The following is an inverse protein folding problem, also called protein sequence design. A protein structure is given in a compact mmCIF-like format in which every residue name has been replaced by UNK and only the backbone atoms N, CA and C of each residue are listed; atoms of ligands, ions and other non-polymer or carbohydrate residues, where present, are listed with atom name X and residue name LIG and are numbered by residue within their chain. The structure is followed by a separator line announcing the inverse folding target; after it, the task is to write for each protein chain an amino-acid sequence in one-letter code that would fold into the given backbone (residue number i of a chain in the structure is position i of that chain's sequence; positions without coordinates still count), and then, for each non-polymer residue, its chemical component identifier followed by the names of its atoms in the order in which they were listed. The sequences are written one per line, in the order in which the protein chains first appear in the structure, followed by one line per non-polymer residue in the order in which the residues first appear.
data_IF_262829973070
#
_entry.id   IF_262829973070
#
_cell.length_a   1.000
_cell.length_b   1.000
_cell.length_c   1.000
_cell.angle_alpha   90.00
_cell.angle_beta   90.00
_cell.angle_gamma   90.00
#
_symmetry.space_group_name_H-M   'P 1'
#
loop_
_entity.id
_entity.type
_entity.pdbx_description
1 polymer ?
#
# COMPACT_ATOMS: atom_id res chain seq x y z
N UNK A 1 31.06 -10.87 -8.60
CA UNK A 1 30.57 -10.47 -9.76
C UNK A 1 30.77 -9.10 -10.59
N UNK A 2 31.73 -9.17 -11.54
CA UNK A 2 32.39 -7.79 -12.29
C UNK A 2 31.09 -6.85 -13.06
N UNK A 3 30.48 -6.08 -12.37
CA UNK A 3 29.63 -5.21 -13.30
C UNK A 3 30.28 -4.87 -14.67
N UNK A 4 29.68 -5.15 -15.54
CA UNK A 4 30.60 -5.07 -16.84
C UNK A 4 29.94 -3.84 -18.03
N UNK A 5 28.95 -3.65 -17.63
CA UNK A 5 27.60 -2.75 -17.91
C UNK A 5 27.36 -1.86 -17.35
N UNK A 6 26.43 -0.50 -17.69
CA UNK A 6 25.74 0.14 -17.39
C UNK A 6 24.65 0.50 -17.44
N UNK A 7 23.29 0.53 -17.16
CA UNK A 7 22.15 1.36 -17.84
C UNK A 7 21.99 2.50 -18.83
N UNK A 8 21.71 2.42 -19.96
CA UNK A 8 21.93 3.56 -20.66
C UNK A 8 21.07 4.46 -20.44
N UNK A 9 20.37 4.02 -19.88
CA UNK A 9 19.20 5.87 -19.10
C UNK A 9 19.33 6.41 -18.17
N UNK A 10 19.90 5.40 -17.06
CA UNK A 10 20.64 5.89 -15.62
C UNK A 10 21.87 5.74 -15.23
N UNK A 11 22.78 4.98 -16.12
CA UNK A 11 24.08 5.01 -15.40
C UNK A 11 24.02 3.98 -14.53
N UNK A 12 23.22 2.97 -14.09
CA UNK A 12 23.16 1.87 -13.02
C UNK A 12 23.95 1.00 -13.27
N UNK A 13 25.71 0.54 -13.06
CA UNK A 13 26.25 -0.71 -13.08
C UNK A 13 25.21 -2.04 -12.82
N UNK A 14 25.76 -2.45 -13.97
CA UNK A 14 24.89 -4.07 -14.64
C UNK A 14 25.37 -5.01 -14.30
N UNK A 15 25.39 -6.12 -14.53
CA UNK A 15 25.72 -7.70 -14.69
C UNK A 15 25.62 -8.11 -16.22
N UNK A 16 24.73 -7.21 -17.13
CA UNK A 16 24.01 -7.54 -17.77
C UNK A 16 24.05 -6.56 -18.66
N UNK A 17 24.12 -7.04 -20.27
CA UNK A 17 23.71 -5.34 -20.81
C UNK A 17 22.33 -4.83 -21.28
N UNK A 18 21.66 -3.72 -21.24
CA UNK A 18 20.50 -3.56 -21.21
C UNK A 18 19.92 -2.48 -20.10
N UNK A 19 18.67 -2.45 -19.88
CA UNK A 19 18.42 -1.35 -19.05
C UNK A 19 18.19 -2.09 -17.31
N UNK A 20 18.79 -1.05 -16.40
CA UNK A 20 18.21 -1.67 -15.09
C UNK A 20 16.50 -1.94 -15.22
N UNK A 21 16.52 -2.74 -14.17
CA UNK A 21 15.06 -3.37 -13.73
C UNK A 21 14.29 -1.77 -13.95
N UNK A 22 14.54 -0.97 -12.99
CA UNK A 22 13.90 0.58 -12.81
C UNK A 22 13.47 1.15 -14.09
N UNK A 23 14.59 1.50 -14.78
CA UNK A 23 13.91 1.99 -16.28
C UNK A 23 13.15 1.30 -17.38
N UNK A 24 13.52 0.01 -17.13
CA UNK A 24 12.37 -1.22 -17.70
C UNK A 24 10.88 -1.14 -17.58
N UNK A 25 10.74 -0.57 -15.75
CA UNK A 25 9.52 -0.79 -15.12
C UNK A 25 9.28 0.71 -15.56
N UNK A 26 9.76 1.44 -15.54
CA UNK A 26 9.22 3.18 -16.44
C UNK A 26 8.92 2.78 -17.45
N UNK A 27 10.02 2.13 -18.66
CA UNK A 27 9.24 2.47 -19.80
C UNK A 27 7.84 1.89 -20.03
N UNK A 28 8.48 0.40 -19.29
CA UNK A 28 6.72 -0.38 -19.59
C UNK A 28 5.26 0.41 -18.91
N UNK A 29 5.69 0.86 -18.18
CA UNK A 29 4.37 1.87 -17.01
C UNK A 29 4.16 2.83 -18.65
N UNK A 30 5.07 3.87 -18.96
CA UNK A 30 4.62 4.73 -20.02
C UNK A 30 4.07 4.15 -21.43
N UNK A 31 4.52 3.13 -21.47
CA UNK A 31 3.72 2.02 -22.63
C UNK A 31 2.44 2.32 -21.94
N UNK A 32 1.91 1.57 -21.33
CA UNK A 32 0.92 1.20 -20.56
C UNK A 32 -0.09 2.07 -20.67
N UNK A 33 0.47 3.89 -20.19
CA UNK A 33 -0.17 4.21 -19.76
C UNK A 33 -0.79 5.24 -21.33
N UNK A 34 -0.13 4.65 -22.62
CA UNK A 34 -0.30 5.45 -23.35
C UNK A 34 -1.25 4.19 -24.75
N UNK A 35 -2.02 2.65 -23.62
CA UNK A 35 -2.80 2.16 -24.85
C UNK A 35 -3.15 3.24 -25.06
N UNK A 36 -3.89 2.52 -26.20
CA UNK A 36 -5.29 3.43 -26.80
C UNK A 36 -6.72 2.26 -26.46
N UNK A 37 -7.65 2.68 -26.37
CA UNK A 37 -9.40 2.16 -25.74
C UNK A 37 -9.17 0.54 -26.33
N UNK A 38 -8.82 0.45 -27.94
CA UNK A 38 -8.80 -0.97 -28.65
C UNK A 38 -7.82 -1.77 -27.54
N UNK A 39 -6.68 -1.00 -27.77
CA UNK A 39 -5.76 -2.27 -26.41
C UNK A 39 -5.92 -2.66 -25.51
N UNK A 40 -6.43 -1.72 -24.48
CA UNK A 40 -7.25 -1.74 -23.40
C UNK A 40 -8.39 -3.09 -23.40
N UNK A 41 -9.03 -3.18 -24.70
CA UNK A 41 -10.22 -3.67 -24.59
C UNK A 41 -9.49 -5.17 -24.97
N UNK A 42 -8.54 -4.94 -26.11
CA UNK A 42 -8.00 -6.35 -26.17
C UNK A 42 -7.39 -7.44 -25.22
N UNK A 43 -7.16 -6.31 -23.83
CA UNK A 43 -6.48 -6.76 -23.21
C UNK A 43 -7.46 -7.14 -22.01
N UNK A 44 -8.51 -6.50 -21.54
CA UNK A 44 -9.77 -6.83 -20.88
C UNK A 44 -9.85 -8.31 -21.32
N UNK A 45 -10.18 -8.27 -23.18
CA UNK A 45 -10.96 -9.51 -23.80
C UNK A 45 -10.20 -11.07 -23.32
N UNK A 46 -8.74 -10.55 -23.26
CA UNK A 46 -7.42 -11.41 -22.86
C UNK A 46 -7.91 -12.38 -21.69
N UNK A 47 -8.43 -11.43 -20.81
CA UNK A 47 -8.29 -11.73 -19.37
C UNK A 47 -9.46 -12.77 -19.02
N UNK A 48 -11.00 -12.14 -19.67
CA UNK A 48 -11.64 -12.69 -19.92
C UNK A 48 -11.69 -14.31 -20.46
N UNK A 49 -11.01 -14.39 -21.59
CA UNK A 49 -10.94 -15.84 -22.17
C UNK A 49 -9.83 -16.65 -21.12
N UNK A 50 -9.24 -16.07 -20.56
CA UNK A 50 -8.53 -17.04 -19.82
C UNK A 50 -8.04 -16.65 -18.19
N UNK A 51 -9.28 -16.18 -17.78
CA UNK A 51 -9.30 -15.78 -16.53
C UNK A 51 -8.71 -17.12 -15.06
N UNK A 52 -8.95 -18.12 -15.71
CA UNK A 52 -8.58 -19.02 -14.94
C UNK A 52 -6.85 -19.16 -14.51
N UNK A 53 -6.24 -18.43 -15.39
CA UNK A 53 -4.62 -18.09 -15.36
C UNK A 53 -4.03 -17.14 -14.31
N UNK A 54 -5.27 -16.31 -13.68
CA UNK A 54 -4.73 -15.81 -12.41
C UNK A 54 -4.35 -15.50 -11.34
N UNK A 55 -4.84 -17.30 -11.32
CA UNK A 55 -4.73 -18.11 -10.03
C UNK A 55 -3.03 -18.46 -10.02
N UNK A 56 -2.65 -18.15 -10.92
CA UNK A 56 -0.92 -18.59 -11.41
C UNK A 56 -0.01 -17.65 -11.53
N UNK A 57 0.78 -17.86 -10.49
CA UNK A 57 1.78 -15.95 -10.05
C UNK A 57 2.57 -15.54 -11.09
N UNK A 58 2.78 -16.89 -11.87
CA UNK A 58 4.27 -16.68 -13.15
C UNK A 58 3.15 -16.58 -14.79
N UNK A 59 1.68 -16.47 -14.71
CA UNK A 59 1.04 -16.20 -15.91
C UNK A 59 1.12 -14.61 -16.24
N UNK A 60 1.16 -14.02 -17.77
CA UNK A 60 1.42 -13.02 -18.12
C UNK A 60 -0.24 -12.54 -17.86
N UNK A 61 -0.97 -13.03 -17.95
CA UNK A 61 -2.13 -12.71 -17.05
C UNK A 61 -2.59 -12.10 -16.10
N UNK A 62 -1.58 -12.29 -15.00
CA UNK A 62 -1.49 -11.81 -13.45
C UNK A 62 -0.51 -10.11 -14.06
N UNK A 63 0.03 -10.57 -14.75
CA UNK A 63 0.70 -9.08 -15.08
C UNK A 63 0.15 -7.93 -16.14
N UNK A 64 -1.40 -8.44 -16.87
CA UNK A 64 -1.74 -7.20 -17.36
C UNK A 64 -2.58 -7.60 -16.95
N UNK A 65 -3.45 -8.09 -15.42
CA UNK A 65 -4.38 -7.49 -14.56
C UNK A 65 -3.76 -6.18 -14.02
N UNK A 66 -2.32 -6.48 -13.69
CA UNK A 66 -1.76 -5.25 -12.52
C UNK A 66 -1.81 -3.94 -13.42
N UNK A 67 -1.53 -4.19 -15.15
CA UNK A 67 -1.41 -3.12 -15.21
C UNK A 67 -2.75 -2.36 -16.08
N UNK A 68 -4.15 -3.34 -15.96
CA UNK A 68 -5.22 -2.59 -16.31
C UNK A 68 -5.38 -2.15 -14.80
N UNK A 69 -5.54 -2.66 -13.96
CA UNK A 69 -5.85 -2.16 -12.69
C UNK A 69 -4.83 -0.89 -11.81
N UNK A 70 -3.47 -1.34 -11.99
CA UNK A 70 -3.22 0.02 -11.15
C UNK A 70 -2.39 0.80 -12.13
N UNK A 71 -2.47 0.91 -13.30
CA UNK A 71 -2.42 2.14 -14.43
C UNK A 71 -3.33 2.63 -15.51
N UNK A 72 -4.68 1.73 -15.28
CA UNK A 72 -5.85 2.28 -16.29
C UNK A 72 -6.83 2.28 -15.57
N UNK A 73 -7.38 2.03 -14.17
CA UNK A 73 -8.39 1.96 -13.66
C UNK A 73 -9.67 1.11 -14.53
N UNK A 74 -9.16 -0.35 -15.03
CA UNK A 74 -9.93 -0.53 -16.31
C UNK A 74 -10.55 -1.88 -16.19
N UNK A 75 -10.35 -2.11 -14.74
CA UNK A 75 -11.53 -4.02 -14.69
C UNK A 75 -12.38 -3.51 -14.58
N UNK A 76 -13.17 -4.47 -15.67
CA UNK A 76 -14.73 -4.52 -15.90
C UNK A 76 -15.60 -5.36 -14.76
N UNK A 77 -16.87 -4.72 -14.85
CA UNK A 77 -17.81 -6.05 -14.17
C UNK A 77 -17.85 -6.94 -15.17
N UNK A 78 -17.68 -6.93 -16.39
CA UNK A 78 -17.57 -8.33 -17.64
C UNK A 78 -16.09 -9.48 -16.85
N UNK A 79 -14.80 -8.98 -16.49
CA UNK A 79 -14.44 -9.13 -15.64
C UNK A 79 -14.45 -10.04 -14.15
N UNK A 80 -15.19 -9.17 -13.57
CA UNK A 80 -15.27 -9.83 -12.63
C UNK A 80 -16.42 -10.90 -12.59
N UNK A 81 -17.42 -11.11 -13.34
CA UNK A 81 -18.87 -11.66 -13.49
C UNK A 81 -17.85 -13.47 -14.13
N UNK A 82 -17.07 -13.20 -14.84
CA UNK A 82 -16.07 -13.77 -15.48
C UNK A 82 -14.98 -14.93 -14.02
N UNK A 83 -14.54 -14.16 -13.44
CA UNK A 83 -13.72 -14.67 -12.86
C UNK A 83 -14.88 -15.13 -11.04
N UNK A 84 -15.77 -15.01 -11.09
CA UNK A 84 -16.36 -15.55 -9.90
C UNK A 84 -17.04 -16.86 -10.52
N UNK A 85 -17.63 -16.94 -11.93
CA UNK A 85 -18.25 -17.82 -12.99
C UNK A 85 -17.40 -18.97 -12.92
N UNK A 86 -16.02 -19.02 -12.76
CA UNK A 86 -14.62 -19.45 -12.94
C UNK A 86 -13.96 -19.92 -11.74
N UNK A 87 -15.02 -19.18 -10.13
CA UNK A 87 -14.42 -19.46 -8.95
C UNK A 87 -12.92 -19.32 -8.56
N UNK A 88 -12.40 -18.37 -9.38
CA UNK A 88 -11.23 -17.29 -8.93
C UNK A 88 -10.99 -16.13 -8.08
N UNK A 89 -10.68 -16.73 -6.96
CA UNK A 89 -10.43 -15.57 -5.93
C UNK A 89 -9.16 -14.58 -5.74
N UNK A 90 -8.45 -14.95 -6.50
CA UNK A 90 -6.82 -14.65 -6.63
C UNK A 90 -6.59 -13.80 -8.24
N UNK A 91 -5.76 -12.50 -7.68
CA UNK A 91 -5.65 -11.88 -7.11
C UNK A 91 -7.28 -11.22 -6.16
N UNK A 92 -7.44 -10.97 -5.41
CA UNK A 92 -8.97 -10.27 -4.49
C UNK A 92 -9.17 -8.74 -4.43
N UNK A 93 -7.90 -8.25 -5.46
CA UNK A 93 -8.31 -6.91 -5.84
C UNK A 93 -8.96 -6.60 -7.04
N UNK A 94 -9.35 -7.81 -7.83
CA UNK A 94 -10.27 -8.22 -8.78
C UNK A 94 -11.88 -7.44 -8.49
N UNK A 95 -12.23 -7.70 -7.33
CA UNK A 95 -13.47 -7.42 -7.26
C UNK A 95 -13.55 -5.93 -6.34
N UNK A 96 -12.53 -5.42 -6.79
CA UNK A 96 -12.77 -3.71 -6.15
C UNK A 96 -14.22 -3.20 -6.86
N UNK A 97 -14.88 -2.79 -6.01
CA UNK A 97 -16.30 -2.05 -5.96
C UNK A 97 -16.67 -3.15 -7.52
N UNK A 98 -16.59 -4.47 -7.35
CA UNK A 98 -18.00 -5.28 -8.00
C UNK A 98 -19.10 -4.96 -7.57
N UNK A 99 -19.94 -5.38 -8.93
CA UNK A 99 -21.43 -5.14 -8.96
C UNK A 99 -22.44 -5.75 -7.90
N UNK A 100 -23.33 -5.57 -7.77
CA UNK A 100 -24.35 -6.27 -6.32
C UNK A 100 -24.88 -7.82 -6.68
N UNK A 101 -24.52 -8.18 -8.01
CA UNK A 101 -24.47 -9.68 -8.68
C UNK A 101 -23.09 -10.40 -8.26
N UNK A 102 -22.16 -9.30 -8.22
CA UNK A 102 -20.91 -10.38 -8.05
C UNK A 102 -20.84 -10.41 -6.69
N UNK A 103 -21.09 -9.40 -5.61
CA UNK A 103 -21.21 -9.53 -4.41
C UNK A 103 -21.81 -10.22 -3.76
N UNK A 104 -23.18 -10.95 -4.51
CA UNK A 104 -24.10 -11.50 -3.97
C UNK A 104 -23.62 -13.09 -4.08
N UNK A 105 -22.95 -13.05 -5.33
CA UNK A 105 -22.58 -14.80 -5.46
C UNK A 105 -21.35 -14.68 -4.66
N UNK A 106 -20.23 -13.74 -4.35
CA UNK A 106 -19.28 -13.70 -3.32
C UNK A 106 -19.74 -14.76 -1.84
N UNK A 107 -21.11 -13.47 -1.17
CA UNK A 107 -21.38 -14.10 -0.12
C UNK A 107 -22.19 -15.60 -0.42
N UNK A 108 -22.81 -16.13 -1.49
CA UNK A 108 -23.44 -17.52 -1.51
C UNK A 108 -22.35 -18.39 -1.72
N UNK A 109 -20.85 -17.70 -2.12
CA UNK A 109 -19.67 -18.57 -1.99
C UNK A 109 -19.21 -18.53 -0.82
N UNK A 110 -19.05 -17.87 -0.23
CA UNK A 110 -18.49 -17.71 1.38
C UNK A 110 -19.58 -18.43 2.27
N UNK A 111 -20.51 -18.36 2.43
CA UNK A 111 -21.95 -19.06 3.19
C UNK A 111 -21.69 -20.59 2.58
N UNK A 112 -21.08 -20.76 1.89
CA UNK A 112 -21.26 -22.14 1.55
C UNK A 112 -19.59 -22.98 1.51
N UNK A 113 -18.72 -22.33 1.52
CA UNK A 113 -17.39 -22.67 1.84
C UNK A 113 -17.13 -23.74 3.03
N UNK A 114 -16.79 -24.63 2.48
CA UNK A 114 -16.17 -25.80 3.41
C UNK A 114 -15.40 -25.67 4.21
N UNK A 115 -14.01 -25.40 4.00
CA UNK A 115 -12.78 -25.28 4.69
C UNK A 115 -12.31 -23.48 5.15
N UNK A 116 -11.63 -23.19 5.88
CA UNK A 116 -10.90 -21.82 6.14
C UNK A 116 -10.04 -21.90 5.37
N UNK A 117 -9.15 -21.68 3.75
CA UNK A 117 -8.43 -21.68 3.15
C UNK A 117 -9.51 -20.83 2.09
N UNK A 118 -10.64 -21.28 1.61
CA UNK A 118 -11.60 -20.83 0.65
C UNK A 118 -12.07 -19.70 1.22
N UNK A 119 -12.81 -19.76 2.47
CA UNK A 119 -12.98 -18.73 3.25
C UNK A 119 -12.83 -17.45 3.51
N UNK A 120 -11.18 -17.43 3.54
CA UNK A 120 -10.29 -16.43 3.89
C UNK A 120 -10.37 -15.64 2.50
N UNK A 121 -9.74 -16.24 1.40
CA UNK A 121 -9.94 -15.98 0.03
C UNK A 121 -11.11 -15.08 -0.31
N UNK A 122 -12.52 -15.78 -0.10
CA UNK A 122 -13.38 -15.04 0.08
C UNK A 122 -14.01 -13.71 0.59
N UNK A 123 -13.81 -13.79 1.78
CA UNK A 123 -13.91 -12.95 2.67
C UNK A 123 -12.86 -11.54 2.26
N UNK A 124 -11.88 -12.11 1.70
CA UNK A 124 -10.29 -10.64 1.00
C UNK A 124 -11.03 -10.11 -0.09
N UNK A 125 -12.12 -10.82 -1.07
CA UNK A 125 -12.29 -10.68 -2.46
C UNK A 125 -13.76 -9.63 -1.76
N UNK A 126 -14.78 -10.19 -0.76
CA UNK A 126 -15.72 -9.61 -0.42
C UNK A 126 -15.17 -8.02 0.30
N UNK A 127 -14.31 -8.24 1.15
CA UNK A 127 -13.81 -7.02 1.65
C UNK A 127 -13.21 -5.88 -0.01
N UNK A 128 -12.77 -6.27 -0.45
CA UNK A 128 -12.42 -5.38 -2.02
C UNK A 128 -13.61 -5.10 -2.51
N UNK A 129 -14.96 -5.79 -3.02
CA UNK A 129 -15.62 -5.33 -3.15
C UNK A 129 -16.75 -3.67 -2.03
N UNK A 130 -16.64 -4.17 -0.76
CA UNK A 130 -16.53 -3.57 0.27
C UNK A 130 -17.93 -2.28 0.80
N UNK A 131 -19.13 -2.70 0.32
CA UNK A 131 -20.35 -2.24 0.22
C UNK A 131 -20.90 -2.45 1.25
N UNK A 132 -21.80 -2.02 1.80
CA UNK A 132 -22.35 -1.98 3.35
C UNK A 132 -22.60 -3.58 3.59
N UNK A 133 -23.45 -4.58 2.25
CA UNK A 133 -23.90 -5.35 2.84
C UNK A 133 -22.81 -6.84 2.80
N UNK A 134 -21.64 -6.16 1.93
CA UNK A 134 -20.36 -6.82 2.67
C UNK A 134 -20.14 -6.83 3.79
N UNK A 135 -20.11 -5.85 4.46
CA UNK A 135 -20.00 -5.36 6.23
C UNK A 135 -20.55 -6.23 7.10
N UNK A 136 -22.12 -6.07 6.67
CA UNK A 136 -23.23 -6.55 7.30
C UNK A 136 -22.75 -8.29 7.40
N UNK A 137 -22.14 -8.76 5.95
CA UNK A 137 -22.02 -9.88 6.09
C UNK A 137 -21.03 -10.51 6.93
N UNK A 138 -19.34 -9.55 7.30
CA UNK A 138 -18.79 -9.95 7.26
C UNK A 138 -18.89 -9.96 9.13
N UNK A 139 -19.36 -8.57 10.01
CA UNK A 139 -19.84 -8.59 10.85
C UNK A 139 -21.14 -9.69 11.47
N UNK A 140 -21.99 -10.38 10.64
CA UNK A 140 -22.80 -11.78 11.03
C UNK A 140 -21.83 -12.74 11.21
N UNK A 141 -20.39 -12.65 10.26
CA UNK A 141 -20.03 -14.33 10.39
C UNK A 141 -18.99 -13.82 11.93
N UNK A 142 -18.69 -12.95 12.04
CA UNK A 142 -17.88 -12.21 13.51
C UNK A 142 -18.75 -12.49 14.43
N UNK A 143 -20.48 -12.49 14.63
CA UNK A 143 -21.30 -12.43 15.40
C UNK A 143 -21.74 -14.10 15.43
N UNK A 144 -21.62 -14.65 14.53
CA UNK A 144 -22.74 -16.34 13.95
C UNK A 144 -21.08 -16.90 13.10
N UNK A 145 -20.02 -17.38 13.86
CA UNK A 145 -19.19 -17.79 13.25
C UNK A 145 -19.14 -19.34 12.75
N UNK A 146 -19.29 -19.80 11.47
CA UNK A 146 -19.28 -20.65 11.17
C UNK A 146 -18.17 -22.04 11.45
N UNK A 147 -18.69 -23.09 11.20
CA UNK A 147 -17.15 -23.98 11.78
C UNK A 147 -15.85 -23.72 11.01
N UNK A 148 -15.64 -23.22 10.04
CA UNK A 148 -14.08 -22.86 9.37
C UNK A 148 -13.44 -21.69 10.59
N UNK A 149 -14.41 -21.23 10.86
CA UNK A 149 -13.68 -20.06 12.22
C UNK A 149 -12.79 -20.42 12.73
N UNK A 150 -13.14 -21.68 13.45
CA UNK A 150 -11.66 -22.00 14.34
C UNK A 150 -10.41 -22.20 14.11
N UNK A 151 -10.25 -22.29 12.30
CA UNK A 151 -8.83 -22.65 11.55
C UNK A 151 -8.47 -21.08 11.14
N UNK A 152 -9.41 -20.44 11.15
CA UNK A 152 -8.68 -18.95 10.97
C UNK A 152 -7.54 -18.68 12.19
N UNK A 153 -6.66 -17.60 11.50
CA UNK A 153 -6.25 -16.67 12.66
C UNK A 153 -6.39 -15.21 13.39
N UNK A 154 -6.88 -15.14 12.26
CA UNK A 154 -7.81 -13.65 12.89
C UNK A 154 -9.12 -13.20 12.44
N UNK A 155 -9.93 -12.66 12.81
CA UNK A 155 -11.19 -12.52 13.14
C UNK A 155 -11.65 -11.71 11.69
N UNK A 156 -13.20 -11.36 11.09
CA UNK A 156 -13.43 -11.24 9.89
C UNK A 156 -13.24 -9.64 9.74
N UNK A 157 -13.11 -8.78 10.59
CA UNK A 157 -13.05 -7.58 10.65
C UNK A 157 -11.45 -7.02 10.55
N UNK A 158 -10.57 -8.09 10.85
CA UNK A 158 -9.24 -7.97 9.77
C UNK A 158 -8.99 -8.52 8.49
N UNK A 159 -9.66 -9.31 8.16
CA UNK A 159 -9.83 -9.52 6.67
C UNK A 159 -10.60 -8.47 5.98
N UNK A 160 -11.35 -7.72 6.49
CA UNK A 160 -11.98 -5.85 6.14
C UNK A 160 -10.87 -5.26 5.53
N UNK A 161 -9.67 -5.52 6.54
CA UNK A 161 -8.36 -4.48 6.11
C UNK A 161 -8.18 -4.89 4.54
N UNK A 162 -7.98 -5.91 4.12
CA UNK A 162 -7.47 -5.99 3.06
C UNK A 162 -8.26 -5.54 1.88
N UNK A 163 -9.51 -4.65 2.13
CA UNK A 163 -10.44 -3.67 1.48
C UNK A 163 -10.16 -2.18 1.62
N UNK A 164 -8.80 -1.69 2.60
CA UNK A 164 -8.91 -0.61 3.08
C UNK A 164 -9.70 0.28 4.44
N UNK A 165 -10.71 -0.88 4.65
CA UNK A 165 -11.42 -0.47 5.51
C UNK A 165 -11.97 -1.63 6.68
N UNK A 166 -12.16 -1.27 7.75
CA UNK A 166 -12.83 -2.32 9.16
C UNK A 166 -13.95 -1.70 9.62
N UNK A 167 -14.39 -2.56 10.51
CA UNK A 167 -15.65 -2.06 11.46
C UNK A 167 -15.33 -2.14 13.13
N UNK A 168 -16.20 -1.96 13.65
CA UNK A 168 -15.68 -2.18 15.55
C UNK A 168 -17.29 -3.24 15.86
N UNK A 169 -17.31 -3.73 16.81
CA UNK A 169 -18.27 -4.45 17.63
C UNK A 169 -19.81 -4.34 17.22
N UNK A 170 -19.78 -3.00 17.09
CA UNK A 170 -21.50 -2.59 16.69
C UNK A 170 -21.33 -2.29 15.44
N UNK A 171 -20.46 -2.66 14.34
CA UNK A 171 -20.82 -2.79 13.17
C UNK A 171 -20.35 -1.05 12.85
N UNK A 172 -20.06 -0.23 13.34
CA UNK A 172 -19.58 0.92 12.53
C UNK A 172 -18.35 0.66 11.39
N UNK A 173 -18.44 1.12 10.57
CA UNK A 173 -16.94 1.24 9.54
C UNK A 173 -16.08 1.96 9.59
N UNK A 174 -14.65 1.87 9.48
CA UNK A 174 -14.16 2.84 9.71
C UNK A 174 -13.09 2.50 8.36
N UNK A 175 -12.87 3.85 7.51
CA UNK A 175 -11.90 3.84 6.77
C UNK A 175 -10.66 3.92 7.35
N UNK A 176 -9.65 2.31 6.60
CA UNK A 176 -8.43 2.71 6.23
C UNK A 176 -7.23 3.45 5.09
N UNK A 177 -7.79 3.35 4.00
CA UNK A 177 -6.98 3.89 3.04
C UNK A 177 -7.83 5.20 2.44
N UNK A 178 -7.61 6.23 1.41
CA UNK A 178 -7.91 7.33 1.02
C UNK A 178 -8.57 6.75 -0.42
N UNK A 179 -9.79 7.48 -0.75
CA UNK A 179 -10.08 7.11 -2.05
C UNK A 179 -9.68 8.09 -2.91
N UNK A 180 -8.50 8.61 -3.05
CA UNK A 180 -7.91 9.67 -3.66
C UNK A 180 -6.30 9.18 -3.61
N UNK A 181 -5.40 8.86 -4.67
CA UNK A 181 -3.94 8.44 -4.79
C UNK A 181 -3.57 9.45 -5.57
N UNK A 182 -1.96 10.21 -4.88
CA UNK A 182 -0.81 10.63 -5.63
C UNK A 182 0.61 10.41 -5.60
N UNK A 183 0.83 10.13 -6.44
CA UNK A 183 2.16 10.01 -6.87
C UNK A 183 3.38 10.06 -6.94
N UNK A 184 4.50 10.45 -5.71
CA UNK A 184 5.46 11.23 -4.89
C UNK A 184 6.80 10.92 -6.23
N UNK A 185 6.98 11.74 -6.95
CA UNK A 185 8.41 11.69 -8.44
C UNK A 185 9.18 12.17 -7.81
N UNK A 186 10.68 12.05 -8.81
CA UNK A 186 11.90 12.33 -8.10
C UNK A 186 12.09 13.80 -8.80
N UNK A 187 12.02 15.10 -8.17
CA UNK A 187 12.25 16.14 -8.48
C UNK A 187 12.82 17.38 -7.04
N UNK A 188 12.78 18.47 -7.76
CA UNK A 188 13.42 19.60 -6.64
C UNK A 188 12.36 20.25 -6.18
N UNK A 189 11.75 19.69 -4.28
CA UNK A 189 10.90 20.81 -4.35
C UNK A 189 11.02 22.00 -3.82
N UNK A 190 9.94 23.30 -5.23
CA UNK A 190 10.46 24.40 -4.62
C UNK A 190 9.77 24.90 -3.20
N UNK A 191 9.90 26.57 -3.16
CA UNK A 191 9.71 27.19 -1.95
C UNK A 191 8.24 26.44 -1.78
N UNK A 192 7.19 26.65 -2.14
CA UNK A 192 5.61 26.38 -2.37
C UNK A 192 5.60 25.06 -2.63
N UNK A 193 6.41 23.77 -2.05
CA UNK A 193 6.27 22.19 -2.50
C UNK A 193 5.14 21.80 -1.50
N UNK A 194 4.24 21.24 -1.14
CA UNK A 194 3.34 20.60 0.12
C UNK A 194 3.75 19.59 0.33
N UNK A 195 5.08 18.85 -0.05
CA UNK A 195 5.43 17.68 0.44
C UNK A 195 6.77 17.94 0.49
N UNK A 196 7.81 17.80 1.74
CA UNK A 196 9.29 17.63 1.71
C UNK A 196 9.59 16.32 2.64
N UNK A 197 10.51 15.68 2.39
CA UNK A 197 11.40 14.26 2.72
C UNK A 197 12.91 14.65 2.59
N UNK A 198 12.93 13.79 4.17
CA UNK A 198 14.52 13.70 4.48
C UNK A 198 15.22 14.66 5.18
N UNK A 199 14.62 15.63 5.72
CA UNK A 199 15.05 16.80 6.75
C UNK A 199 15.71 16.22 7.49
N UNK A 200 17.08 17.14 7.61
CA UNK A 200 17.96 16.09 8.81
C UNK A 200 17.13 17.69 9.95
N UNK A 201 16.99 16.81 11.40
CA UNK A 201 16.79 17.31 12.43
C UNK A 201 18.25 18.10 13.71
N UNK A 202 17.99 18.94 14.32
CA UNK A 202 18.79 19.43 15.04
C UNK A 202 18.96 18.72 16.69
N UNK A 203 17.50 17.90 16.73
CA UNK A 203 17.46 17.37 18.05
C UNK A 203 18.23 15.36 17.77
N UNK A 204 18.32 15.03 18.41
CA UNK A 204 18.92 13.88 18.44
C UNK A 204 18.05 12.56 19.70
N UNK A 205 17.70 11.53 19.10
CA UNK A 205 17.36 10.40 19.58
C UNK A 205 17.67 9.72 20.97
N UNK A 206 16.75 10.05 22.17
CA UNK A 206 17.45 10.23 23.36
C UNK A 206 17.68 8.67 23.60
N UNK A 207 17.75 7.31 22.55
CA UNK A 207 17.79 5.89 22.87
C UNK A 207 19.06 5.81 22.08
N UNK A 208 19.56 6.16 20.96
CA UNK A 208 20.73 5.90 21.02
C UNK A 208 21.81 6.89 20.65
N UNK A 209 21.16 8.58 20.92
CA UNK A 209 21.73 9.45 20.29
C UNK A 209 22.08 9.88 18.53
N UNK A 210 21.73 9.16 17.70
CA UNK A 210 21.76 9.40 16.32
C UNK A 210 20.69 10.67 16.30
N UNK A 211 21.13 11.32 15.05
CA UNK A 211 20.42 12.67 14.34
C UNK A 211 18.93 12.58 13.86
N UNK A 212 17.95 12.70 14.54
CA UNK A 212 16.15 12.26 14.19
C UNK A 212 16.04 13.07 12.50
N UNK A 213 14.96 12.96 11.78
CA UNK A 213 14.96 13.17 10.47
C UNK A 213 13.41 13.27 10.15
N UNK A 214 13.33 14.23 9.92
CA UNK A 214 11.75 14.25 9.08
C UNK A 214 11.75 13.66 8.08
N UNK A 215 11.44 12.36 7.90
CA UNK A 215 10.88 11.33 6.94
C UNK A 215 10.13 12.21 6.17
N UNK A 216 8.74 13.08 6.28
CA UNK A 216 7.98 13.58 5.37
C UNK A 216 7.53 14.72 6.27
N UNK A 217 7.29 15.82 5.59
CA UNK A 217 6.59 17.25 5.86
C UNK A 217 5.58 17.23 4.94
N UNK A 218 4.46 17.64 5.01
CA UNK A 218 2.94 17.79 4.65
C UNK A 218 2.21 18.82 4.90
N UNK A 219 1.91 19.32 3.65
CA UNK A 219 0.78 20.83 4.02
C UNK A 219 -0.64 20.19 2.99
N UNK A 220 -1.33 19.86 4.43
CA UNK A 220 -2.84 19.38 3.83
C UNK A 220 -3.59 20.29 3.12
N UNK A 221 -3.12 21.35 3.64
CA UNK A 221 -4.36 22.61 2.42
C UNK A 221 -3.96 22.82 1.15
N UNK A 222 -2.35 22.12 0.79
CA UNK A 222 -3.05 22.13 -0.69
C UNK A 222 -3.74 21.29 -1.60
N UNK A 223 -4.40 21.92 -2.48
CA UNK A 223 -6.11 21.39 -3.28
C UNK A 223 -5.67 20.04 -3.38
N UNK A 224 -4.76 19.10 -4.05
CA UNK A 224 -4.17 17.71 -4.30
C UNK A 224 -4.42 16.81 -3.00
N UNK A 225 -4.04 17.66 -1.67
CA UNK A 225 -3.93 17.12 -0.31
C UNK A 225 -5.34 17.09 0.32
N UNK A 226 -6.40 17.72 0.26
CA UNK A 226 -7.47 17.79 0.84
C UNK A 226 -8.29 16.61 0.75
N UNK A 227 -7.92 15.40 0.50
CA UNK A 227 -8.47 14.58 0.61
C UNK A 227 -8.30 14.28 1.78
N UNK A 228 -7.01 14.33 2.54
CA UNK A 228 -6.46 13.76 3.55
C UNK A 228 -7.16 14.22 5.05
N UNK A 229 -8.34 15.66 5.13
CA UNK A 229 -8.69 16.19 6.23
C UNK A 229 -7.73 16.85 6.97
N UNK A 230 -6.67 17.19 6.32
CA UNK A 230 -5.80 17.90 7.48
C UNK A 230 -5.31 19.45 6.85
N UNK A 231 -6.12 20.23 7.72
CA UNK A 231 -6.26 22.04 7.62
C UNK A 231 -4.66 22.01 8.48
N UNK A 232 -3.27 21.86 7.75
CA UNK A 232 -2.45 22.22 8.14
C UNK A 232 -1.10 21.35 8.09
N UNK A 233 0.05 21.69 8.78
CA UNK A 233 1.37 21.20 8.32
C UNK A 233 1.78 19.73 9.27
N UNK A 234 1.35 19.13 8.56
CA UNK A 234 1.99 17.25 8.95
C UNK A 234 3.30 17.61 9.20
N UNK A 235 3.85 16.36 10.39
CA UNK A 235 5.52 16.32 10.18
C UNK A 235 5.50 14.84 10.58
N UNK A 236 6.02 13.95 9.62
CA UNK A 236 5.94 12.70 10.39
C UNK A 236 8.05 12.50 10.51
N UNK A 237 8.48 12.32 11.98
CA UNK A 237 9.59 11.95 12.15
C UNK A 237 10.08 10.94 12.89
N UNK A 238 11.10 10.42 12.91
CA UNK A 238 11.69 9.13 13.17
C UNK A 238 13.48 9.19 13.79
N UNK A 239 13.81 8.69 14.76
CA UNK A 239 15.08 7.92 14.65
C UNK A 239 15.05 6.97 13.08
N UNK A 240 16.25 6.96 12.12
CA UNK A 240 16.75 6.15 11.42
C UNK A 240 17.44 4.78 11.65
N UNK A 241 18.02 5.09 12.50
CA UNK A 241 18.52 4.23 13.64
C UNK A 241 17.75 3.12 14.32
N UNK A 242 17.26 3.66 15.14
CA UNK A 242 16.11 2.88 16.36
C UNK A 242 15.17 1.81 15.25
N UNK A 243 14.28 2.99 14.17
CA UNK A 243 13.33 2.38 13.19
C UNK A 243 13.35 0.97 12.47
N UNK A 244 15.10 1.24 11.97
CA UNK A 244 15.42 -0.88 11.83
C UNK A 244 15.68 -1.57 12.78
N UNK A 245 15.29 -1.29 14.13
CA UNK A 245 15.43 -2.41 15.18
C UNK A 245 14.02 -2.60 16.21
N UNK A 246 12.97 -1.87 15.84
CA UNK A 246 12.13 -1.92 16.48
C UNK A 246 10.99 -3.27 16.50
N UNK A 247 10.59 -3.77 17.70
CA UNK A 247 9.60 -5.35 17.53
C UNK A 247 8.32 -4.46 16.98
N UNK A 248 8.24 -3.66 16.81
CA UNK A 248 7.15 -2.60 16.31
C UNK A 248 6.98 -1.42 15.93
N UNK A 249 5.80 -0.71 15.83
CA UNK A 249 5.81 0.64 15.57
C UNK A 249 6.14 1.95 15.94
N UNK A 250 6.61 2.73 15.37
CA UNK A 250 7.56 3.49 15.84
C UNK A 250 6.14 4.36 15.70
N UNK A 251 5.96 5.45 16.59
CA UNK A 251 4.98 6.56 17.02
C UNK A 251 5.19 7.92 17.79
N UNK A 252 4.87 8.67 16.70
CA UNK A 252 4.86 10.06 16.90
C UNK A 252 3.53 10.87 16.68
N UNK A 253 3.19 12.03 18.01
CA UNK A 253 1.98 13.01 18.22
C UNK A 253 3.15 14.48 17.41
N UNK A 254 2.08 14.80 16.15
CA UNK A 254 2.13 15.77 15.39
C UNK A 254 0.96 16.96 15.75
N UNK A 255 1.55 18.30 15.42
CA UNK A 255 0.65 19.60 15.57
C UNK A 255 0.28 20.13 14.25
N UNK A 256 -1.26 20.29 14.12
CA UNK A 256 -1.02 21.02 12.25
C UNK A 256 -0.31 22.33 11.89
N UNK A 257 0.70 22.94 13.23
CA UNK A 257 1.65 23.79 12.52
C UNK A 257 3.17 23.26 12.14
N UNK A 258 3.12 21.98 11.98
CA UNK A 258 4.50 21.36 11.99
C UNK A 258 5.05 20.70 12.83
N UNK A 259 4.66 21.06 14.48
CA UNK A 259 5.15 20.49 15.53
C UNK A 259 5.23 18.92 15.56
N UNK A 260 6.46 18.27 15.90
CA UNK A 260 6.57 16.82 16.24
C UNK A 260 6.77 16.47 17.54
N UNK A 261 6.53 15.56 18.24
CA UNK A 261 7.03 14.86 19.24
C UNK A 261 6.70 13.23 19.17
N UNK A 262 8.42 12.50 18.87
CA UNK A 262 8.45 11.02 19.02
C UNK A 262 8.07 10.79 20.01
N UNK A 263 7.71 9.50 20.53
CA UNK A 263 7.40 8.68 21.50
C UNK A 263 8.73 7.58 21.33
N UNK A 264 9.39 7.17 22.17
CA UNK A 264 10.83 5.80 22.38
C UNK A 264 9.50 4.89 22.32
N UNK A 265 10.04 4.07 21.27
CA UNK A 265 9.47 2.94 21.04
C UNK A 265 9.85 2.00 22.75
N UNK A 266 8.58 1.35 23.46
CA UNK A 266 7.81 0.50 24.42
C UNK A 266 8.73 -0.69 24.21
N UNK A 267 9.46 -0.93 23.08
CA UNK A 267 9.87 -2.44 23.24
C UNK A 267 11.66 -2.41 23.30
N UNK A 268 12.34 -1.32 23.76
CA UNK A 268 13.56 -1.15 24.36
C UNK A 268 12.93 -1.58 25.52
N UNK A 269 13.72 -2.55 26.56
CA UNK A 269 13.45 -2.95 27.95
C UNK A 269 14.27 -1.85 28.82
N UNK A 270 15.12 -0.57 28.35
CA UNK A 270 15.58 0.42 29.05
C UNK A 270 16.84 0.51 29.66
N UNK A 271 17.78 -1.17 29.33
CA UNK A 271 18.37 -1.23 29.96
C UNK A 271 19.69 -1.26 29.40
N UNK A 272 19.70 -0.66 28.24
CA UNK A 272 21.25 -0.45 27.33
C UNK A 272 20.93 0.64 26.66
N UNK A 273 21.81 1.84 26.32
CA UNK A 273 21.79 2.58 25.35
C UNK A 273 22.01 1.66 23.96
N UNK A 274 21.47 1.84 22.90
CA UNK A 274 21.63 1.49 21.61
C UNK A 274 22.46 2.16 20.91
N UNK A 275 23.99 2.08 20.41
CA UNK A 275 24.88 2.42 19.59
C UNK A 275 24.34 3.01 18.15
N UNK A 276 24.63 3.95 17.86
CA UNK A 276 24.47 4.52 16.66
C UNK A 276 25.01 4.14 15.29
N UNK A 277 24.27 3.08 14.93
CA UNK A 277 24.87 2.77 13.28
C UNK A 277 24.71 2.99 12.06
N UNK A 278 23.63 3.81 12.22
CA UNK A 278 23.70 5.08 10.56
C UNK A 278 24.69 5.52 10.74
N UNK A 279 25.37 4.99 9.59
CA UNK A 279 26.48 5.87 8.99
C UNK A 279 26.08 7.43 8.19
N UNK A 280 27.59 7.99 8.75
CA UNK A 280 26.90 9.92 8.11
C UNK A 280 26.64 9.78 6.12
N UNK A 281 27.03 8.95 5.37
CA UNK A 281 26.86 8.56 4.30
C UNK A 281 25.53 7.84 4.32
N UNK A 282 24.95 7.23 5.13
CA UNK A 282 23.74 7.13 4.97
C UNK A 282 22.67 8.07 5.60
N UNK A 283 22.84 8.95 6.45
CA UNK A 283 22.24 10.09 6.52
C UNK A 283 22.36 10.85 5.34
N UNK A 284 23.14 11.25 4.79
CA UNK A 284 23.21 12.10 3.57
C UNK A 284 22.52 11.48 2.43
N UNK A 285 22.18 10.39 2.14
CA UNK A 285 21.04 9.56 1.18
C UNK A 285 19.56 9.88 1.42
N UNK A 286 19.42 9.62 3.11
CA UNK A 286 17.91 9.64 3.55
C UNK A 286 17.96 11.29 3.08
N UNK A 287 18.53 12.49 3.19
CA UNK A 287 18.24 13.82 3.39
C UNK A 287 18.85 14.33 1.67
N UNK A 288 19.38 13.52 0.78
CA UNK A 288 19.57 14.29 -0.49
C UNK A 288 18.41 13.47 -1.31
N UNK A 289 17.65 12.64 -0.96
CA UNK A 289 16.10 11.76 -1.80
C UNK A 289 15.29 13.08 -2.10
N UNK A 290 15.10 13.68 -3.14
CA UNK A 290 14.16 14.89 -3.55
C UNK A 290 12.91 13.93 -4.26
N UNK A 291 12.11 14.35 -3.66
CA UNK A 291 10.37 13.82 -3.93
C UNK A 291 9.67 15.30 -4.12
N UNK A 292 8.72 15.39 -5.39
CA UNK A 292 7.71 16.23 -5.11
C UNK A 292 6.41 15.31 -5.62
N UNK A 293 5.23 15.75 -4.83
CA UNK A 293 4.30 15.71 -5.32
C UNK A 293 3.67 15.53 -6.81
N UNK A 294 3.40 14.77 -7.15
CA UNK A 294 3.07 14.13 -8.73
C UNK A 294 1.32 15.48 -9.17
N UNK A 295 1.55 15.94 -10.40
CA UNK A 295 0.77 16.78 -10.81
C UNK A 295 -1.15 16.30 -10.63
N UNK A 296 -1.15 15.58 -10.80
CA UNK A 296 -2.82 15.05 -11.06
C UNK A 296 -2.74 13.33 -10.13
N UNK A 297 -3.69 12.78 -10.02
CA UNK A 297 -4.20 11.57 -9.22
C UNK A 297 -3.67 10.70 -10.19
N UNK A 298 -3.88 9.45 -9.68
CA UNK A 298 -3.79 8.16 -10.26
C UNK A 298 -4.23 7.19 -9.77
N UNK A 299 -4.37 5.69 -10.28
CA UNK A 299 -5.16 4.79 -10.22
C UNK A 299 -4.99 4.36 -8.69
N UNK A 300 -6.09 3.97 -7.62
CA UNK A 300 -5.95 4.03 -6.37
C UNK A 300 -4.79 2.37 -6.32
N UNK A 301 -4.54 1.80 -7.14
CA UNK A 301 -3.48 0.66 -6.67
C UNK A 301 -2.57 1.04 -7.98
N UNK A 302 -1.97 2.20 -7.91
CA UNK A 302 -0.97 2.49 -8.61
C UNK A 302 0.38 2.14 -8.11
N UNK A 303 0.13 2.40 -6.40
CA UNK A 303 1.41 2.07 -5.79
C UNK A 303 1.66 0.60 -5.69
N UNK A 304 0.38 -0.22 -5.58
CA UNK A 304 0.86 -1.89 -5.64
C UNK A 304 0.94 -2.18 -6.79
N UNK A 305 1.01 -1.37 -8.03
CA UNK A 305 1.05 -2.57 -9.09
C UNK A 305 2.53 -1.76 -10.07
N UNK A 306 3.36 -0.68 -9.05
CA UNK A 306 4.25 0.14 -9.48
C UNK A 306 5.35 0.11 -7.88
N UNK A 307 6.20 -0.55 -7.90
CA UNK A 307 7.30 -1.02 -7.06
C UNK A 307 8.22 -0.17 -6.33
N UNK A 308 8.47 0.60 -7.71
CA UNK A 308 9.29 1.90 -7.54
C UNK A 308 8.74 3.28 -7.17
N UNK A 309 7.49 3.56 -6.95
CA UNK A 309 6.73 4.32 -6.82
C UNK A 309 6.19 4.85 -5.38
N UNK A 310 6.60 5.85 -4.85
CA UNK A 310 5.68 6.33 -3.09
C UNK A 310 4.36 6.50 -3.89
N UNK A 311 3.28 6.55 -3.04
CA UNK A 311 2.12 7.10 -3.34
C UNK A 311 1.95 7.95 -1.90
N UNK A 312 1.33 9.31 -2.13
CA UNK A 312 -0.08 9.59 -1.17
C UNK A 312 -1.40 8.81 -1.51
N UNK A 313 -1.69 8.70 -0.36
CA UNK A 313 -3.36 8.03 -0.15
C UNK A 313 -3.06 6.65 -1.06
N UNK A 314 -4.27 5.98 -1.78
CA UNK A 314 -4.43 4.94 -2.89
C UNK A 314 -4.54 3.09 -1.37
N UNK A 315 -4.00 2.28 -2.23
CA UNK A 315 -4.01 1.10 -1.60
C UNK A 315 -2.36 0.82 -1.60
N UNK A 316 -2.15 0.44 -0.56
CA UNK A 316 -0.20 -0.36 -0.75
C UNK A 316 -0.20 -1.49 -1.54
N UNK A 317 1.43 -2.30 -1.61
CA UNK A 317 1.49 -3.27 -2.34
C UNK A 317 2.33 -3.80 -1.03
N UNK A 318 1.39 -4.78 0.16
CA UNK A 318 1.85 -5.40 0.64
C UNK A 318 2.73 -6.59 0.70
N UNK A 319 3.71 -6.49 0.70
CA UNK A 319 4.66 -7.63 0.83
C UNK A 319 4.15 -9.15 1.00
N UNK A 320 3.11 -9.18 2.41
CA UNK A 320 3.04 -9.55 3.67
C UNK A 320 1.28 -9.56 3.65
N UNK A 321 0.73 -10.13 4.50
CA UNK A 321 -0.43 -9.67 5.55
C UNK A 321 -0.55 -8.11 5.42
N UNK A 322 -1.61 -7.33 5.29
CA UNK A 322 -2.08 -6.01 5.69
C UNK A 322 -1.83 -6.04 7.19
N UNK A 323 -1.18 -4.68 7.30
CA UNK A 323 -1.42 -4.35 9.20
C UNK A 323 -1.25 -2.64 8.61
N UNK A 324 -2.43 -2.80 9.50
CA UNK A 324 -2.93 -1.16 9.95
C UNK A 324 -2.71 -1.11 11.98
N UNK A 325 -2.05 -0.16 11.79
CA UNK A 325 -1.32 -0.24 13.26
C UNK A 325 -2.65 0.97 14.08
N UNK A 326 -2.83 0.21 15.15
CA UNK A 326 -3.69 0.74 16.56
C UNK A 326 -3.23 2.09 16.66
N UNK A 327 -4.00 2.87 16.63
CA UNK A 327 -3.36 4.40 17.44
C UNK A 327 -3.14 3.57 19.09
N UNK A 328 -2.18 4.29 19.76
CA UNK A 328 -1.56 3.82 21.16
C UNK A 328 -2.40 5.22 22.66
N UNK A 329 -3.47 5.53 21.99
CA UNK A 329 -3.90 6.46 22.82
C UNK A 329 -5.52 5.90 22.73
N UNK A 330 -6.14 5.89 21.36
CA UNK A 330 -7.54 5.33 21.36
C UNK A 330 -8.12 3.78 20.89
N UNK A 331 -6.97 2.84 20.59
CA UNK A 331 -6.67 2.02 20.35
C UNK A 331 -7.73 1.62 18.65
N UNK A 332 -8.03 2.74 18.26
CA UNK A 332 -8.63 2.44 17.15
C UNK A 332 -7.39 2.24 16.17
N UNK A 333 -7.74 1.40 14.88
CA UNK A 333 -6.50 1.42 13.65
C UNK A 333 -6.56 2.57 13.09
N UNK A 334 -5.38 2.72 12.66
CA UNK A 334 -5.21 4.26 11.70
C UNK A 334 -5.24 4.16 10.52
N UNK A 335 -5.22 5.52 9.77
CA UNK A 335 -5.32 5.17 8.35
C UNK A 335 -3.78 5.35 7.54
N UNK A 336 -3.82 4.56 6.73
CA UNK A 336 -2.51 4.69 5.72
C UNK A 336 -2.60 5.96 5.06
N UNK A 337 -1.31 6.72 5.68
CA UNK A 337 -1.42 8.07 4.72
C UNK A 337 -0.14 8.00 3.38
N UNK A 338 0.97 7.30 3.55
CA UNK A 338 1.62 6.89 2.67
C UNK A 338 2.67 5.67 2.51
N UNK A 339 2.59 5.24 0.80
CA UNK A 339 2.65 4.04 1.06
C UNK A 339 4.32 4.11 0.24
N UNK A 340 5.34 3.66 0.62
CA UNK A 340 6.66 3.41 -0.62
C UNK A 340 6.51 1.90 -0.44
N UNK A 341 7.68 2.60 -1.71
CA UNK A 341 7.78 1.09 -2.49
C UNK A 341 8.78 0.26 -1.48
N UNK A 342 8.50 -1.21 -1.57
CA UNK A 342 9.17 -1.59 -0.63
C UNK A 342 10.87 -1.93 -0.65
N UNK A 343 11.27 -1.94 0.88
CA UNK A 343 13.00 -2.00 1.15
C UNK A 343 13.49 -3.42 -0.39
N UNK A 344 14.52 -3.00 -0.70
CA UNK A 344 15.47 -4.33 -1.39
C UNK A 344 15.95 -5.25 0.03
N UNK A 345 15.57 -4.92 1.19
CA UNK A 345 15.40 -6.15 2.36
C UNK A 345 14.18 -6.76 1.85
N UNK A 346 13.20 -6.10 2.20
CA UNK A 346 12.11 -7.20 1.87
C UNK A 346 11.77 -7.72 0.57
N UNK A 347 12.41 -7.67 -0.13
CA UNK A 347 12.60 -8.76 -1.46
C UNK A 347 13.57 -9.89 -1.75
N UNK A 348 14.09 -10.13 -0.47
CA UNK A 348 14.95 -11.22 -0.38
C UNK A 348 14.25 -12.57 0.55
#
# INVERSE_FOLDING_TARGET
MSLKYTCPVCGTPLGYKGLCWKCRSGQERDTVLHWSPEQVKEKQDGLVRNIRRLADMEDPELTDFWKLLGYRDAITPRIQRAALAAEVYYPCELYYHAPEDVRDGLIHALLSAENSSEASELMCCLAMQGDDRALETLLELEKHPRPWRKNLYVDPSIYAQCGGWTFDKEGQRMQLNFDTCYPMVKGEPGEGSPIRMGRMREDTCSHCGGRMVDILVLDGRDERLRFLGLDGILTAACCPNCVGFLDGPAFSRFTLDGGVEVFPSRTFDGTGKMDCYVRPEEYKALTENRFILGKSSVPLFYGAACEDVNTIGGFANWVQDWEYTACPHCGKPMNCLLYTSPSPRDTR
#
